data_IF_093516722706
#
_entry.id   IF_093516722706
#
_cell.length_a   1.000
_cell.length_b   1.000
_cell.length_c   1.000
_cell.angle_alpha   90.00
_cell.angle_beta   90.00
_cell.angle_gamma   90.00
#
_symmetry.space_group_name_H-M   'P 1'
#
loop_
_entity.id
_entity.type
_entity.pdbx_description
1 polymer ?
#
# COMPACT_ATOMS: atom_id res chain seq x y z
N UNK A 1 -1.65 -16.99 -13.51
CA UNK A 1 -0.92 -17.77 -12.57
C UNK A 1 1.00 -17.43 -12.54
N UNK A 2 0.67 -16.25 -12.12
CA UNK A 2 2.31 -15.86 -12.33
C UNK A 2 3.50 -16.78 -11.76
N UNK A 3 4.35 -17.13 -12.62
CA UNK A 3 5.39 -18.08 -11.86
C UNK A 3 6.47 -17.36 -10.88
N UNK A 4 6.94 -15.82 -11.48
CA UNK A 4 7.90 -15.63 -11.02
C UNK A 4 7.78 -14.82 -9.48
N UNK A 5 6.16 -14.63 -9.00
CA UNK A 5 5.95 -14.15 -7.86
C UNK A 5 4.90 -15.26 -6.74
N UNK A 6 4.35 -16.34 -7.80
CA UNK A 6 3.75 -17.30 -7.12
C UNK A 6 2.27 -16.90 -6.77
N UNK A 7 1.86 -15.58 -7.90
CA UNK A 7 0.45 -14.73 -7.27
C UNK A 7 0.87 -13.91 -6.24
N UNK A 8 1.98 -13.49 -5.59
CA UNK A 8 1.71 -12.94 -4.38
C UNK A 8 2.02 -11.39 -4.81
N UNK A 9 2.21 -10.92 -5.77
CA UNK A 9 2.66 -9.66 -6.14
C UNK A 9 4.13 -9.08 -6.08
N UNK A 10 4.78 -10.19 -5.20
CA UNK A 10 6.12 -9.54 -4.93
C UNK A 10 6.98 -10.63 -4.96
N UNK A 11 8.38 -10.23 -5.30
CA UNK A 11 9.47 -11.60 -5.76
C UNK A 11 10.54 -11.45 -4.62
N UNK A 12 10.88 -12.45 -3.90
CA UNK A 12 11.98 -12.22 -2.53
C UNK A 12 13.11 -13.21 -3.70
N UNK A 13 14.19 -12.49 -4.18
CA UNK A 13 15.02 -12.70 -3.78
C UNK A 13 16.45 -12.93 -2.47
N UNK A 14 16.95 -13.92 -2.48
CA UNK A 14 18.00 -14.47 -1.57
C UNK A 14 19.19 -13.94 -2.29
N UNK A 15 19.78 -12.85 -2.24
CA UNK A 15 21.40 -12.75 -2.73
C UNK A 15 22.47 -13.55 -1.99
N UNK A 16 22.42 -13.27 -0.48
CA UNK A 16 23.39 -14.05 0.45
C UNK A 16 22.92 -14.65 1.56
N UNK A 17 23.28 -15.95 2.24
CA UNK A 17 22.65 -16.00 3.65
C UNK A 17 21.98 -14.63 4.29
N UNK A 18 20.87 -14.60 4.58
CA UNK A 18 19.90 -14.10 4.93
C UNK A 18 19.65 -12.31 4.97
N UNK A 19 20.10 -12.14 3.33
CA UNK A 19 19.87 -10.91 2.79
C UNK A 19 19.22 -11.13 1.42
N UNK A 20 18.45 -10.65 1.69
CA UNK A 20 16.59 -10.86 0.87
C UNK A 20 16.39 -9.43 0.34
N UNK A 21 15.99 -9.64 -0.84
CA UNK A 21 15.89 -8.16 -1.77
C UNK A 21 14.47 -8.89 -1.51
N UNK A 22 13.16 -7.43 -1.86
CA UNK A 22 12.12 -7.43 -1.95
C UNK A 22 11.50 -6.77 -3.08
N UNK A 23 10.94 -7.12 -4.58
CA UNK A 23 10.64 -6.02 -5.24
C UNK A 23 9.41 -6.80 -5.87
N UNK A 24 8.95 -5.78 -6.21
CA UNK A 24 7.56 -5.77 -7.11
C UNK A 24 7.51 -6.28 -8.28
N UNK A 25 6.45 -6.98 -8.41
CA UNK A 25 6.35 -7.68 -9.96
C UNK A 25 5.46 -7.46 -10.97
N UNK A 26 5.86 -7.64 -12.15
CA UNK A 26 5.14 -6.81 -13.18
C UNK A 26 3.63 -7.40 -13.45
N UNK A 27 3.39 -8.20 -12.53
CA UNK A 27 2.10 -9.03 -13.05
C UNK A 27 0.36 -8.33 -13.10
N UNK A 28 -0.44 -9.12 -13.80
CA UNK A 28 -1.69 -8.67 -13.30
C UNK A 28 -1.99 -8.21 -12.16
N UNK A 29 -1.78 -9.45 -11.03
CA UNK A 29 -1.94 -8.98 -9.82
C UNK A 29 -1.32 -8.35 -8.95
N UNK A 30 -0.28 -8.23 -9.19
CA UNK A 30 0.18 -7.09 -8.50
C UNK A 30 0.16 -5.59 -9.08
N UNK A 31 -0.41 -5.43 -10.28
CA UNK A 31 -1.10 -3.87 -10.94
C UNK A 31 -1.99 -4.03 -10.11
N UNK A 32 -3.03 -4.98 -9.83
CA UNK A 32 -4.41 -4.95 -9.20
C UNK A 32 -4.17 -4.41 -8.17
N UNK A 33 -3.35 -5.02 -7.34
CA UNK A 33 -3.00 -5.15 -5.76
C UNK A 33 -2.52 -3.61 -5.58
N UNK A 34 -1.37 -2.68 -6.41
CA UNK A 34 -1.04 -1.79 -6.41
C UNK A 34 -2.30 -0.36 -6.66
N UNK A 35 -3.59 -0.72 -7.49
CA UNK A 35 -4.58 0.07 -8.04
C UNK A 35 -5.13 0.10 -6.22
N UNK A 36 -5.65 -1.40 -5.98
CA UNK A 36 -6.37 -0.99 -4.55
C UNK A 36 -5.82 -0.69 -3.48
N UNK A 37 -4.22 -0.71 -3.18
CA UNK A 37 -3.41 0.21 -2.12
C UNK A 37 -3.82 1.59 -2.39
N UNK A 38 -3.68 2.16 -3.36
CA UNK A 38 -3.68 3.67 -3.89
C UNK A 38 -5.39 4.17 -3.88
N UNK A 39 -6.48 2.82 -4.24
CA UNK A 39 -7.71 3.08 -3.40
C UNK A 39 -7.80 3.41 -1.87
N UNK A 40 -7.16 2.74 -1.35
CA UNK A 40 -6.95 2.77 0.02
C UNK A 40 -6.53 3.71 0.77
N UNK A 41 -4.88 4.21 -0.11
CA UNK A 41 -4.55 5.03 0.68
C UNK A 41 -5.12 6.54 0.33
N UNK A 42 -5.62 7.06 -0.66
CA UNK A 42 -6.89 8.01 -1.07
C UNK A 42 -7.97 8.31 0.03
N UNK A 43 -8.89 7.08 0.49
CA UNK A 43 -9.52 6.71 1.14
C UNK A 43 -9.16 6.86 2.72
N UNK A 44 -7.85 6.65 2.81
CA UNK A 44 -7.19 6.75 4.36
C UNK A 44 -7.26 8.78 4.50
N UNK A 45 -6.69 8.90 3.47
CA UNK A 45 -6.34 10.42 3.28
C UNK A 45 -7.56 11.18 3.49
N UNK A 46 -8.68 11.23 2.45
CA UNK A 46 -9.47 12.02 3.03
C UNK A 46 -10.60 11.81 4.23
N UNK A 47 -10.51 10.38 5.03
CA UNK A 47 -10.68 10.44 6.15
C UNK A 47 -9.97 11.23 7.08
N UNK A 48 -8.79 11.01 6.99
CA UNK A 48 -7.51 12.01 7.90
C UNK A 48 -7.96 13.42 7.76
N UNK A 49 -8.10 13.78 6.47
CA UNK A 49 -8.94 15.20 6.79
C UNK A 49 -9.72 15.64 7.34
N UNK A 50 -10.89 14.73 7.09
CA UNK A 50 -11.88 15.01 7.44
C UNK A 50 -11.62 14.94 9.40
N UNK A 51 -11.16 14.23 9.79
CA UNK A 51 -10.56 14.13 11.51
C UNK A 51 -10.09 15.47 11.40
N UNK A 52 -8.74 15.88 10.49
CA UNK A 52 -8.35 17.03 10.96
C UNK A 52 -9.36 18.30 11.10
N UNK A 53 -9.95 18.52 10.04
CA UNK A 53 -11.18 19.62 10.66
C UNK A 53 -12.04 19.69 11.14
N UNK A 54 -12.65 18.57 11.64
CA UNK A 54 -13.00 17.85 13.06
C UNK A 54 -12.60 19.00 14.05
N UNK A 55 -10.95 18.35 14.61
CA UNK A 55 -10.46 18.55 15.79
C UNK A 55 -10.17 20.04 15.57
N UNK A 56 -9.85 20.63 14.51
CA UNK A 56 -10.22 22.11 14.50
C UNK A 56 -11.08 22.95 14.77
N UNK A 57 -12.27 22.17 14.78
CA UNK A 57 -13.59 23.08 14.96
C UNK A 57 -13.98 23.00 16.31
N UNK A 58 -13.59 21.77 17.20
CA UNK A 58 -13.73 21.59 18.38
C UNK A 58 -12.85 22.25 19.59
N UNK A 59 -11.56 22.42 18.99
CA UNK A 59 -10.59 23.83 18.89
C UNK A 59 -11.14 25.13 19.13
N UNK A 60 -12.23 25.42 18.28
CA UNK A 60 -12.67 26.83 18.45
C UNK A 60 -13.69 27.15 19.01
N UNK A 61 -14.59 26.44 19.14
CA UNK A 61 -15.84 26.31 20.23
C UNK A 61 -15.71 26.40 21.67
N UNK A 62 -14.17 25.88 22.16
CA UNK A 62 -13.78 25.94 23.46
C UNK A 62 -13.94 27.23 24.30
#
# INVERSE_FOLDING_TARGET
MCMTCSNTGVVHTEIYTGMVTIEGCTCEVAEQQAATQKENWDAWIQKFEGWKRGLLHEQRVG
#
